data_IF_857827056248
#
_entry.id   IF_857827056248
#
_cell.length_a   1.000
_cell.length_b   1.000
_cell.length_c   1.000
_cell.angle_alpha   90.00
_cell.angle_beta   90.00
_cell.angle_gamma   90.00
#
_symmetry.space_group_name_H-M   'P 1'
#
loop_
_entity.id
_entity.type
_entity.pdbx_description
1 polymer ?
#
# COMPACT_ATOMS: atom_id res chain seq x y z
N UNK A 1 -22.71 -30.70 47.49
CA UNK A 1 -23.10 -31.40 45.95
C UNK A 1 -24.26 -30.04 45.21
N UNK A 2 -23.83 -29.15 44.51
CA UNK A 2 -24.75 -28.76 44.55
C UNK A 2 -25.79 -28.98 42.80
N UNK A 3 -26.85 -29.22 43.23
CA UNK A 3 -27.56 -29.86 42.35
C UNK A 3 -28.46 -29.01 41.16
N UNK A 4 -28.35 -29.10 39.85
CA UNK A 4 -28.68 -28.16 38.90
C UNK A 4 -29.96 -27.39 38.74
N UNK A 5 -30.87 -28.07 39.19
CA UNK A 5 -32.12 -27.46 39.72
C UNK A 5 -32.00 -26.80 40.94
N UNK A 6 -31.00 -26.33 41.82
CA UNK A 6 -31.12 -25.08 42.42
C UNK A 6 -30.99 -24.02 41.63
N UNK A 7 -29.73 -24.43 40.67
CA UNK A 7 -29.16 -23.27 39.98
C UNK A 7 -30.03 -22.35 38.48
N UNK A 8 -31.12 -23.03 38.30
CA UNK A 8 -32.08 -22.72 37.89
C UNK A 8 -32.82 -21.72 38.59
N UNK A 9 -33.34 -22.34 39.42
CA UNK A 9 -34.67 -21.28 40.54
C UNK A 9 -34.16 -20.26 40.95
N UNK A 10 -33.06 -19.98 40.97
CA UNK A 10 -31.89 -18.36 41.71
C UNK A 10 -31.83 -17.65 40.32
N UNK A 11 -31.57 -18.18 39.14
CA UNK A 11 -31.36 -17.44 38.27
C UNK A 11 -32.71 -16.76 37.44
N UNK A 12 -33.52 -17.30 37.54
CA UNK A 12 -35.11 -17.10 37.86
C UNK A 12 -36.07 -15.64 38.69
N UNK A 13 -35.18 -15.40 39.67
CA UNK A 13 -35.72 -14.42 40.53
C UNK A 13 -34.88 -13.16 40.36
N UNK A 14 -34.01 -13.19 39.11
CA UNK A 14 -33.39 -11.56 39.09
C UNK A 14 -33.85 -10.87 37.90
N UNK A 15 -34.66 -11.61 36.97
CA UNK A 15 -34.95 -10.80 35.58
C UNK A 15 -36.36 -10.26 35.89
N UNK A 16 -36.84 -9.76 37.22
CA UNK A 16 -37.91 -9.43 37.44
C UNK A 16 -37.54 -7.96 38.16
N UNK A 17 -36.85 -7.60 38.24
CA UNK A 17 -36.29 -6.48 38.91
C UNK A 17 -36.06 -5.21 38.23
N UNK A 18 -36.27 -4.91 36.76
CA UNK A 18 -35.87 -3.84 35.81
C UNK A 18 -36.51 -3.23 35.47
N UNK A 19 -37.87 -2.96 35.48
CA UNK A 19 -38.46 -2.30 34.80
C UNK A 19 -39.14 -0.97 35.79
N UNK A 20 -38.34 -0.20 36.12
CA UNK A 20 -38.82 1.01 36.28
C UNK A 20 -38.69 2.41 35.31
N UNK A 21 -39.60 2.68 34.84
CA UNK A 21 -39.31 3.38 33.78
C UNK A 21 -39.12 5.10 34.61
N UNK A 22 -37.70 5.26 34.33
CA UNK A 22 -36.95 6.63 34.57
C UNK A 22 -36.94 7.33 32.94
N UNK A 23 -38.60 8.40 33.27
CA UNK A 23 -38.52 9.21 32.37
C UNK A 23 -37.72 10.63 32.61
N UNK A 24 -35.94 10.05 32.44
CA UNK A 24 -35.15 10.90 32.07
C UNK A 24 -35.21 11.67 30.86
N UNK A 25 -35.23 13.42 30.60
CA UNK A 25 -35.09 14.30 29.42
C UNK A 25 -34.11 13.31 28.51
N UNK A 26 -34.16 13.11 27.82
CA UNK A 26 -33.51 12.47 26.16
C UNK A 26 -32.59 13.70 25.46
N UNK A 27 -31.47 13.70 26.51
CA UNK A 27 -29.89 14.23 26.50
C UNK A 27 -29.67 13.40 25.09
N UNK A 28 -30.48 13.73 23.55
CA UNK A 28 -29.35 13.34 22.36
C UNK A 28 -28.41 13.51 22.67
N UNK A 29 -27.33 12.64 22.61
CA UNK A 29 -25.61 12.91 22.78
C UNK A 29 -25.35 12.97 20.91
N UNK A 30 -25.93 14.19 20.60
CA UNK A 30 -25.57 14.18 19.21
C UNK A 30 -23.97 13.85 19.48
N UNK A 31 -24.18 13.26 18.26
CA UNK A 31 -22.75 12.59 17.79
C UNK A 31 -22.08 13.90 17.23
N UNK A 32 -21.09 14.82 17.85
CA UNK A 32 -20.22 15.63 17.19
C UNK A 32 -19.66 14.64 16.39
N UNK A 33 -19.91 14.69 15.25
CA UNK A 33 -18.92 13.48 14.10
C UNK A 33 -18.30 14.98 13.24
N UNK A 34 -17.51 15.35 13.83
CA UNK A 34 -16.40 16.21 13.49
C UNK A 34 -15.77 15.27 12.09
N UNK A 35 -16.61 16.23 11.35
CA UNK A 35 -16.43 16.18 9.79
C UNK A 35 -15.10 16.71 9.30
N UNK A 36 -14.09 15.43 9.89
CA UNK A 36 -12.95 15.94 9.08
C UNK A 36 -13.00 15.73 7.54
N UNK A 37 -12.71 16.48 6.90
CA UNK A 37 -12.81 16.93 5.64
C UNK A 37 -12.19 15.41 4.81
N UNK A 38 -12.05 15.53 3.20
CA UNK A 38 -11.44 14.74 3.04
C UNK A 38 -9.78 14.68 3.14
N UNK A 39 -9.24 13.74 2.98
CA UNK A 39 -7.85 13.49 3.39
C UNK A 39 -7.11 12.47 2.00
N UNK A 40 -5.99 13.04 1.72
CA UNK A 40 -5.40 11.86 0.85
C UNK A 40 -3.72 12.08 0.80
N UNK A 41 -2.94 10.75 1.06
CA UNK A 41 -1.97 10.77 2.03
C UNK A 41 -1.64 9.87 0.75
N UNK A 42 0.14 9.77 0.55
CA UNK A 42 1.05 9.06 -0.70
C UNK A 42 2.67 9.03 0.21
N UNK A 43 3.06 7.93 -0.44
CA UNK A 43 4.50 7.48 0.14
C UNK A 43 5.44 8.19 -0.90
N UNK A 44 6.56 9.05 -0.35
CA UNK A 44 7.58 9.75 -1.01
C UNK A 44 7.16 11.07 -1.34
N UNK A 45 8.16 11.88 -2.30
CA UNK A 45 7.94 13.16 -2.73
C UNK A 45 7.14 13.23 -4.17
N UNK A 46 7.45 12.10 -4.88
CA UNK A 46 6.37 12.18 -6.28
C UNK A 46 4.81 11.82 -5.52
N UNK A 47 4.37 11.67 -4.46
CA UNK A 47 3.01 11.46 -3.90
C UNK A 47 2.49 13.00 -4.32
N UNK A 48 3.49 13.93 -4.04
CA UNK A 48 2.73 15.72 -4.10
C UNK A 48 2.01 16.11 -5.39
N UNK A 49 2.43 15.68 -6.37
CA UNK A 49 1.58 15.72 -7.50
C UNK A 49 0.41 14.41 -7.92
N UNK A 50 0.64 13.28 -7.18
CA UNK A 50 -0.08 12.37 -7.32
C UNK A 50 -1.43 12.78 -6.50
N UNK A 51 -1.12 13.80 -5.40
CA UNK A 51 -1.75 13.97 -4.61
C UNK A 51 -2.92 15.26 -4.54
N UNK A 52 -2.28 16.14 -5.59
CA UNK A 52 -2.65 16.76 -6.52
C UNK A 52 -3.68 16.45 -7.23
N UNK A 53 -3.86 15.79 -8.01
CA UNK A 53 -4.69 14.84 -9.18
C UNK A 53 -6.18 13.98 -8.22
N UNK A 54 -5.56 13.57 -7.17
CA UNK A 54 -6.60 12.77 -6.46
C UNK A 54 -7.27 13.72 -5.56
N UNK A 55 -6.91 14.78 -5.92
CA UNK A 55 -7.71 16.03 -4.56
C UNK A 55 -8.48 17.21 -5.45
N UNK A 56 -8.47 16.69 -6.59
CA UNK A 56 -9.24 17.27 -7.89
C UNK A 56 -10.75 15.87 -7.95
N UNK A 57 -11.06 15.12 -7.25
CA UNK A 57 -12.05 13.99 -7.00
C UNK A 57 -12.15 14.55 -5.93
N UNK A 58 -11.48 14.42 -5.00
CA UNK A 58 -11.75 14.73 -3.40
C UNK A 58 -12.54 16.00 -3.15
N UNK A 59 -12.15 17.11 -3.39
CA UNK A 59 -12.30 18.32 -3.39
C UNK A 59 -13.84 18.49 -4.04
N UNK A 60 -14.53 17.75 -5.09
CA UNK A 60 -15.44 17.50 -5.77
C UNK A 60 -16.49 16.60 -5.52
N UNK A 61 -16.28 16.06 -4.10
CA UNK A 61 -17.43 14.93 -3.33
C UNK A 61 -17.40 14.03 -4.47
N UNK A 62 -15.90 13.59 -4.69
CA UNK A 62 -15.93 12.32 -5.65
C UNK A 62 -15.75 11.16 -4.50
N UNK A 63 -15.35 9.83 -4.76
CA UNK A 63 -15.47 8.52 -4.06
C UNK A 63 -13.53 8.71 -3.88
N UNK A 64 -13.47 8.53 -2.67
CA UNK A 64 -11.89 7.98 -2.37
C UNK A 64 -11.06 6.53 -3.29
N UNK A 65 -12.22 6.12 -3.52
CA UNK A 65 -11.30 4.87 -4.89
C UNK A 65 -11.00 6.00 -5.92
N UNK A 66 -12.05 6.79 -6.60
CA UNK A 66 -12.17 7.08 -8.25
C UNK A 66 -10.53 8.37 -8.00
N UNK A 67 -10.15 8.61 -6.81
CA UNK A 67 -8.99 9.27 -6.34
C UNK A 67 -7.58 8.83 -6.12
N UNK A 68 -7.56 7.65 -5.23
CA UNK A 68 -6.40 7.13 -5.42
C UNK A 68 -6.03 6.21 -6.70
N UNK A 69 -6.95 5.89 -7.86
CA UNK A 69 -6.73 5.39 -9.07
C UNK A 69 -6.12 6.47 -9.40
N UNK A 70 -6.60 7.62 -10.04
CA UNK A 70 -6.63 8.65 -10.67
C UNK A 70 -4.76 9.26 -10.21
N UNK A 71 -4.21 9.30 -8.81
CA UNK A 71 -3.53 9.92 -8.16
C UNK A 71 -2.39 9.29 -9.12
N UNK A 72 -2.03 7.99 -8.53
CA UNK A 72 -1.39 6.95 -8.74
C UNK A 72 -0.60 6.98 -10.02
N UNK A 73 -2.09 7.01 -10.81
CA UNK A 73 -1.77 7.15 -12.38
C UNK A 73 -0.44 7.63 -13.00
N UNK A 74 -0.53 9.38 -12.04
CA UNK A 74 0.48 10.59 -12.43
C UNK A 74 1.69 9.57 -12.38
N UNK A 75 2.41 8.78 -11.86
CA UNK A 75 3.29 8.41 -11.04
C UNK A 75 3.55 7.60 -12.24
N UNK A 76 3.11 6.61 -12.37
CA UNK A 76 2.52 5.23 -13.43
C UNK A 76 3.17 6.15 -14.91
N UNK A 77 2.59 6.93 -15.20
CA UNK A 77 2.88 7.92 -16.48
C UNK A 77 4.08 8.89 -16.99
N UNK A 78 4.63 8.75 -15.67
CA UNK A 78 6.06 9.14 -15.46
C UNK A 78 7.46 8.22 -15.83
N UNK A 79 8.21 8.93 -16.91
CA UNK A 79 9.10 8.00 -17.37
C UNK A 79 10.18 8.29 -16.82
N UNK A 80 10.65 9.31 -15.39
CA UNK A 80 11.74 9.49 -14.67
C UNK A 80 11.95 8.92 -13.79
N UNK A 81 11.40 7.32 -13.18
CA UNK A 81 12.03 6.55 -12.58
C UNK A 81 11.14 5.54 -11.77
N UNK A 82 11.42 4.31 -11.16
CA UNK A 82 10.70 3.56 -9.94
C UNK A 82 9.38 3.26 -10.09
N UNK A 83 8.13 3.69 -10.93
CA UNK A 83 6.89 3.27 -10.85
C UNK A 83 6.97 3.58 -12.81
N UNK A 84 6.01 2.25 -12.86
CA UNK A 84 5.04 2.43 -14.25
C UNK A 84 6.68 1.86 -15.53
N UNK A 85 6.32 2.31 -16.67
CA UNK A 85 6.59 1.51 -17.71
C UNK A 85 8.32 2.47 -17.93
N UNK A 86 8.40 3.50 -16.88
CA UNK A 86 10.12 3.87 -17.02
C UNK A 86 11.22 3.79 -16.38
N UNK A 87 10.84 2.63 -15.46
CA UNK A 87 11.68 1.96 -14.51
C UNK A 87 12.76 0.77 -15.36
N UNK A 88 13.14 0.66 -14.16
CA UNK A 88 14.55 -0.04 -14.09
C UNK A 88 13.55 -1.62 -14.71
N UNK A 89 14.57 -2.50 -15.48
CA UNK A 89 13.80 -3.90 -15.73
C UNK A 89 14.28 -4.82 -14.54
N UNK A 90 13.75 -5.82 -14.97
CA UNK A 90 14.40 -7.25 -14.28
C UNK A 90 15.84 -7.56 -15.26
N UNK A 91 16.11 -9.00 -14.51
CA UNK A 91 17.67 -8.95 -15.16
C UNK A 91 17.69 -9.80 -16.58
N UNK A 92 16.05 -9.79 -17.01
CA UNK A 92 15.98 -10.38 -18.76
C UNK A 92 16.21 -9.01 -19.24
N UNK A 93 15.31 -7.83 -18.89
CA UNK A 93 15.54 -7.00 -19.75
C UNK A 93 13.68 -6.00 -19.77
N UNK A 94 13.32 -7.04 -18.81
CA UNK A 94 11.94 -7.02 -18.86
C UNK A 94 11.21 -5.92 -18.05
N UNK A 95 10.42 -4.62 -17.92
CA UNK A 95 9.64 -3.65 -17.13
C UNK A 95 8.67 -4.87 -16.41
N UNK A 96 8.39 -5.21 -15.12
CA UNK A 96 7.28 -5.70 -14.90
C UNK A 96 6.46 -4.88 -14.14
N UNK A 97 5.43 -4.93 -13.81
CA UNK A 97 4.75 -3.90 -13.01
C UNK A 97 3.58 -4.63 -12.11
N UNK A 98 3.61 -4.20 -10.93
CA UNK A 98 2.42 -5.12 -9.92
C UNK A 98 2.09 -3.71 -9.80
N UNK A 99 0.30 -4.16 -8.64
CA UNK A 99 -0.65 -3.11 -8.46
C UNK A 99 -1.18 -3.68 -7.55
N UNK A 100 -2.15 -3.23 -6.53
CA UNK A 100 -2.96 -3.52 -5.93
C UNK A 100 -4.13 -2.48 -5.78
N UNK A 101 -5.67 -2.18 -5.35
CA UNK A 101 -6.27 -1.45 -5.34
C UNK A 101 -7.40 -2.03 -4.43
N UNK A 102 -7.75 -1.25 -3.25
CA UNK A 102 -8.91 -1.83 -2.50
C UNK A 102 -10.05 -0.57 -2.12
N UNK A 103 -11.68 -0.80 -1.75
CA UNK A 103 -12.61 -0.12 -1.54
C UNK A 103 -12.24 -0.14 0.05
N UNK A 104 -13.87 0.65 -0.06
CA UNK A 104 -14.72 1.07 1.22
C UNK A 104 -15.78 -0.92 1.61
N UNK A 105 -15.44 -1.40 0.65
CA UNK A 105 -16.49 -2.63 0.91
C UNK A 105 -15.80 -3.66 0.92
N UNK A 106 -14.49 -3.95 1.27
CA UNK A 106 -13.44 -5.04 0.67
C UNK A 106 -13.51 -5.52 -0.45
N UNK A 107 -14.02 -4.49 -1.35
CA UNK A 107 -13.65 -5.40 -2.77
C UNK A 107 -12.08 -5.05 -2.90
N UNK A 108 -11.68 -5.63 -3.40
CA UNK A 108 -9.83 -5.33 -3.96
C UNK A 108 -9.70 -6.17 -5.31
N UNK A 109 -8.78 -5.66 -6.06
CA UNK A 109 -7.90 -6.29 -7.20
C UNK A 109 -6.80 -6.14 -7.47
N UNK A 110 -5.99 -6.58 -8.10
CA UNK A 110 -4.30 -6.61 -8.16
C UNK A 110 -3.93 -7.24 -9.27
N UNK A 111 -2.84 -7.15 -9.76
CA UNK A 111 -2.24 -7.71 -10.67
C UNK A 111 -0.54 -7.77 -10.38
N UNK A 112 0.30 -8.86 -11.10
CA UNK A 112 1.46 -8.98 -10.51
C UNK A 112 2.41 -9.63 -12.34
N UNK A 113 3.25 -8.92 -11.93
CA UNK A 113 4.16 -9.33 -13.28
C UNK A 113 3.49 -8.86 -14.47
N UNK A 114 2.79 -7.58 -14.51
CA UNK A 114 2.12 -7.38 -15.69
C UNK A 114 2.54 -6.39 -16.51
N UNK A 115 3.26 -6.70 -17.80
CA UNK A 115 3.93 -6.19 -19.00
C UNK A 115 3.48 -5.32 -19.75
N UNK A 116 4.10 -4.33 -20.30
CA UNK A 116 3.85 -3.32 -21.72
C UNK A 116 2.10 -3.10 -21.32
N UNK A 117 1.82 -2.95 -20.25
CA UNK A 117 0.55 -1.83 -19.48
C UNK A 117 0.73 -0.57 -18.96
N UNK A 118 0.79 0.56 -19.55
CA UNK A 118 1.26 1.99 -18.70
C UNK A 118 0.75 1.68 -17.65
N UNK A 119 -0.70 1.40 -17.02
CA UNK A 119 -1.80 1.76 -16.07
C UNK A 119 -1.65 0.48 -15.03
N UNK A 120 -0.42 -0.12 -14.66
CA UNK A 120 -1.32 -1.57 -13.91
C UNK A 120 -2.46 -1.68 -12.88
N UNK A 121 -2.54 -0.41 -11.78
CA UNK A 121 -3.50 -0.39 -11.36
C UNK A 121 -5.32 0.44 -12.05
N UNK A 122 -5.36 1.12 -12.73
CA UNK A 122 -6.72 0.54 -13.67
C UNK A 122 -7.10 -0.59 -14.35
N UNK A 123 -5.77 -1.58 -14.51
CA UNK A 123 -6.42 -2.88 -14.48
C UNK A 123 -6.35 -3.50 -13.45
N UNK A 124 -5.52 -3.91 -11.99
CA UNK A 124 -6.14 -4.01 -10.98
C UNK A 124 -7.76 -3.56 -10.48
N UNK A 125 -7.81 -2.58 -10.59
CA UNK A 125 -9.28 -2.17 -10.42
C UNK A 125 -10.21 -2.53 -11.42
N UNK A 126 -9.69 -2.73 -12.91
CA UNK A 126 -10.59 -3.94 -13.66
C UNK A 126 -10.55 -5.66 -13.23
N UNK A 127 -9.69 -6.23 -12.81
CA UNK A 127 -10.24 -7.13 -11.94
C UNK A 127 -10.68 -7.03 -10.95
N UNK A 128 -10.93 -6.43 -9.96
CA UNK A 128 -11.80 -6.10 -9.02
C UNK A 128 -13.29 -6.03 -9.10
N UNK A 129 -13.50 -5.29 -9.93
CA UNK A 129 -14.64 -4.43 -10.69
C UNK A 129 -15.82 -6.14 -11.83
N UNK A 130 -15.12 -6.67 -12.29
CA UNK A 130 -15.42 -7.18 -13.82
C UNK A 130 -15.20 -8.85 -13.63
N UNK A 131 -14.48 -9.47 -12.54
CA UNK A 131 -13.70 -10.79 -12.19
C UNK A 131 -14.46 -11.23 -10.92
N UNK A 132 -14.62 -12.43 -10.62
CA UNK A 132 -14.59 -12.61 -9.02
C UNK A 132 -13.69 -12.86 -8.62
N UNK A 133 -12.40 -12.68 -9.31
CA UNK A 133 -10.88 -12.85 -9.16
C UNK A 133 -10.76 -11.51 -8.16
N UNK A 134 -9.61 -11.55 -7.57
CA UNK A 134 -8.53 -10.52 -7.48
C UNK A 134 -7.76 -10.37 -7.56
N UNK A 135 -7.18 -11.49 -7.99
CA UNK A 135 -5.48 -11.21 -8.67
C UNK A 135 -5.83 -12.11 -9.92
N UNK A 136 -4.94 -11.09 -10.98
CA UNK A 136 -4.08 -11.69 -12.13
C UNK A 136 -2.92 -11.49 -12.21
N UNK A 137 -2.08 -12.30 -12.95
CA UNK A 137 -1.00 -12.72 -12.96
C UNK A 137 0.05 -12.62 -14.26
N UNK A 138 0.90 -11.69 -14.90
CA UNK A 138 1.52 -12.34 -16.14
C UNK A 138 1.06 -11.96 -17.16
N UNK A 139 0.92 -13.14 -18.40
CA UNK A 139 0.55 -12.78 -19.59
C UNK A 139 -0.67 -13.33 -19.29
N UNK A 140 -1.57 -13.77 -18.29
CA UNK A 140 -3.15 -14.03 -18.04
C UNK A 140 -3.34 -12.48 -17.57
N UNK A 141 -2.56 -12.00 -16.79
CA UNK A 141 -3.22 -10.15 -16.82
C UNK A 141 -3.33 -9.58 -17.86
N UNK A 142 -1.82 -9.68 -18.70
CA UNK A 142 -1.72 -9.10 -19.87
C UNK A 142 -2.76 -9.30 -20.89
N UNK A 143 -3.44 -10.20 -20.88
CA UNK A 143 -4.74 -10.80 -22.10
C UNK A 143 -5.70 -10.28 -21.71
N UNK A 144 -6.05 -10.08 -20.67
CA UNK A 144 -7.48 -9.75 -19.63
C UNK A 144 -7.41 -8.06 -19.94
N UNK A 145 -5.73 -7.31 -19.26
CA UNK A 145 -5.97 -5.86 -19.80
C UNK A 145 -6.36 -5.29 -21.34
N UNK A 146 -5.60 -6.17 -22.56
CA UNK A 146 -6.06 -6.01 -23.97
C UNK A 146 -7.65 -6.53 -24.10
N UNK A 147 -8.20 -7.35 -23.61
CA UNK A 147 -9.44 -7.27 -23.74
C UNK A 147 -10.68 -6.28 -23.17
N UNK A 148 -10.07 -5.89 -22.02
CA UNK A 148 -10.52 -4.53 -21.32
C UNK A 148 -10.25 -3.03 -21.75
N UNK A 149 -9.61 -3.03 -23.27
CA UNK A 149 -9.30 -1.83 -24.16
C UNK A 149 -8.17 -1.42 -23.47
N UNK A 150 -6.96 -1.96 -22.60
CA UNK A 150 -5.79 -1.18 -22.60
C UNK A 150 -5.01 -1.64 -23.40
N UNK A 151 -4.43 -0.48 -24.47
CA UNK A 151 -3.16 -0.32 -25.29
C UNK A 151 -1.82 -0.96 -24.66
N UNK A 152 -1.66 -2.19 -25.59
CA UNK A 152 0.06 -2.26 -25.64
C UNK A 152 1.13 -1.79 -25.81
N UNK A 153 1.64 -1.57 -25.22
CA UNK A 153 3.00 -0.13 -25.35
C UNK A 153 3.97 -1.36 -25.63
N UNK A 154 5.22 -0.58 -26.37
CA UNK A 154 6.00 -1.70 -26.97
C UNK A 154 7.30 -1.57 -26.04
N UNK A 155 7.75 -3.01 -26.59
CA UNK A 155 8.66 -3.46 -25.27
C UNK A 155 10.16 -2.32 -25.76
N UNK A 156 10.19 -1.33 -24.85
CA UNK A 156 11.58 -0.70 -25.09
C UNK A 156 12.04 0.05 -23.22
N UNK A 157 12.77 -0.31 -22.97
CA UNK A 157 13.25 0.76 -21.98
C UNK A 157 13.37 2.14 -21.92
N UNK A 158 13.07 2.96 -21.62
CA UNK A 158 13.90 4.37 -21.11
C UNK A 158 15.44 4.32 -21.41
N UNK A 159 16.00 5.58 -21.84
CA UNK A 159 16.73 5.95 -21.91
C UNK A 159 18.23 5.70 -20.60
N UNK A 160 17.02 5.92 -19.63
CA UNK A 160 17.72 6.23 -18.19
C UNK A 160 18.13 4.92 -17.70
N UNK A 161 17.05 4.16 -17.68
CA UNK A 161 16.81 2.11 -17.38
C UNK A 161 17.38 1.46 -18.33
N UNK A 162 17.84 2.26 -19.94
CA UNK A 162 18.94 1.37 -20.26
C UNK A 162 20.48 1.58 -20.26
N UNK A 163 20.47 2.43 -19.67
CA UNK A 163 21.99 3.10 -19.33
C UNK A 163 22.29 2.14 -18.35
N UNK A 164 21.13 2.31 -17.08
CA UNK A 164 21.28 1.54 -15.44
C UNK A 164 21.74 0.12 -16.18
N UNK A 165 20.72 -0.24 -16.96
CA UNK A 165 20.30 -1.77 -16.99
C UNK A 165 21.98 -2.35 -17.90
N UNK A 166 22.39 -1.63 -18.47
CA UNK A 166 23.77 -2.29 -19.13
C UNK A 166 25.45 -1.81 -18.42
N UNK A 167 25.06 -0.99 -17.29
CA UNK A 167 26.12 -0.64 -16.41
C UNK A 167 25.88 -1.89 -15.69
N UNK A 168 24.66 -2.05 -15.14
CA UNK A 168 24.13 -3.61 -14.06
C UNK A 168 25.06 -4.52 -14.74
N UNK A 169 24.76 -4.64 -16.38
CA UNK A 169 25.00 -6.26 -16.60
C UNK A 169 26.86 -6.30 -16.65
N UNK A 170 27.30 -5.67 -16.90
CA UNK A 170 28.64 -5.04 -16.57
C UNK A 170 29.49 -5.57 -15.14
N UNK A 171 28.70 -5.31 -14.68
CA UNK A 171 29.36 -5.70 -12.85
C UNK A 171 28.68 -7.28 -12.19
N UNK A 172 27.21 -7.54 -12.96
CA UNK A 172 27.12 -8.47 -12.60
C UNK A 172 27.77 -9.77 -13.14
N UNK A 173 27.70 -10.90 -12.52
CA UNK A 173 27.98 -12.25 -13.22
C UNK A 173 26.72 -12.51 -14.08
N UNK A 174 25.62 -12.18 -14.53
CA UNK A 174 24.30 -12.40 -15.14
C UNK A 174 24.76 -12.78 -16.97
N UNK A 175 24.24 -13.06 -17.44
CA UNK A 175 24.38 -13.21 -18.67
C UNK A 175 22.96 -13.46 -19.32
N UNK A 176 21.92 -12.92 -19.40
CA UNK A 176 20.68 -13.10 -19.93
C UNK A 176 20.45 -13.53 -21.81
N UNK A 177 19.74 -15.06 -22.11
CA UNK A 177 18.69 -15.42 -21.23
C UNK A 177 19.73 -16.63 -20.14
N UNK A 178 19.65 -16.57 -19.02
CA UNK A 178 20.22 -17.82 -18.32
C UNK A 178 19.04 -18.40 -17.63
N UNK A 179 19.87 -19.41 -16.65
CA UNK A 179 18.75 -20.38 -15.84
C UNK A 179 18.01 -19.70 -14.60
N UNK A 180 16.82 -19.07 -14.29
CA UNK A 180 16.34 -17.77 -13.51
C UNK A 180 16.37 -18.91 -11.71
N UNK A 181 17.89 -19.07 -11.51
CA UNK A 181 18.05 -19.26 -10.58
C UNK A 181 19.07 -18.28 -9.39
N UNK A 182 18.86 -17.51 -8.62
CA UNK A 182 19.65 -16.91 -7.06
C UNK A 182 19.97 -17.69 -6.37
N UNK A 183 21.43 -17.79 -6.24
CA UNK A 183 21.92 -18.12 -5.17
C UNK A 183 22.69 -16.65 -4.74
N UNK A 184 22.39 -16.52 -2.82
CA UNK A 184 23.11 -16.00 -2.41
C UNK A 184 24.52 -14.59 -2.70
N UNK A 185 24.98 -15.70 -3.64
CA UNK A 185 26.51 -15.03 -4.60
C UNK A 185 26.56 -14.59 -5.89
N UNK A 186 25.79 -15.49 -6.97
CA UNK A 186 26.03 -15.54 -7.81
C UNK A 186 25.14 -14.71 -9.36
N UNK A 187 24.36 -13.82 -8.77
CA UNK A 187 23.79 -12.82 -9.95
C UNK A 187 23.88 -11.29 -9.53
N UNK A 188 25.07 -10.72 -8.75
CA UNK A 188 25.60 -9.56 -8.41
C UNK A 188 24.62 -8.86 -8.04
N UNK A 189 24.20 -7.67 -7.47
CA UNK A 189 23.47 -7.05 -6.41
C UNK A 189 22.22 -6.23 -7.11
N UNK A 190 21.02 -6.67 -6.74
CA UNK A 190 19.90 -5.68 -7.19
C UNK A 190 20.24 -4.62 -7.46
N UNK A 191 19.50 -3.69 -8.22
CA UNK A 191 19.63 -1.74 -7.71
C UNK A 191 20.30 -1.72 -6.81
N UNK A 192 20.82 -0.47 -6.28
CA UNK A 192 21.50 0.06 -5.31
C UNK A 192 20.77 0.18 -4.12
N UNK A 193 20.58 -0.02 -3.01
CA UNK A 193 19.57 0.31 -2.18
C UNK A 193 19.39 1.53 -1.81
N UNK A 194 20.58 2.29 -1.83
CA UNK A 194 20.99 3.87 -1.68
C UNK A 194 21.48 4.34 -2.92
N UNK A 195 20.80 5.29 -3.60
CA UNK A 195 21.47 6.24 -4.66
C UNK A 195 22.77 6.61 -4.32
N UNK A 196 23.62 7.38 -5.28
CA UNK A 196 24.91 7.99 -5.01
C UNK A 196 24.41 9.45 -4.29
N UNK A 197 24.02 9.78 -3.85
CA UNK A 197 23.45 10.95 -3.34
C UNK A 197 22.92 10.73 -1.73
N UNK A 198 22.90 9.24 -1.44
CA UNK A 198 23.04 8.67 -0.08
C UNK A 198 21.11 8.54 0.12
N UNK A 199 19.86 9.22 -0.55
CA UNK A 199 18.73 8.74 -0.62
C UNK A 199 18.70 6.94 -0.82
N UNK A 200 17.93 7.34 -0.18
CA UNK A 200 16.80 5.45 -0.70
C UNK A 200 16.31 5.42 -1.70
N UNK A 201 16.76 4.49 -2.14
CA UNK A 201 15.98 4.03 -3.90
C UNK A 201 14.18 3.56 -3.55
N UNK A 202 14.04 4.16 -3.86
CA UNK A 202 12.46 3.50 -3.62
C UNK A 202 11.29 3.55 -5.81
N UNK A 203 10.80 2.02 -5.75
CA UNK A 203 10.39 2.38 -6.72
C UNK A 203 8.81 1.95 -6.38
N UNK A 204 8.34 2.34 -5.44
CA UNK A 204 6.82 2.10 -5.14
C UNK A 204 6.03 3.21 -4.52
N UNK A 205 5.02 3.65 -5.65
CA UNK A 205 3.91 4.68 -4.96
C UNK A 205 2.91 3.91 -4.19
N UNK A 206 2.45 4.10 -2.66
CA UNK A 206 1.63 4.06 -2.15
C UNK A 206 0.47 5.15 -1.69
N UNK A 207 -1.06 4.98 -1.63
CA UNK A 207 -1.70 5.64 -1.47
C UNK A 207 -3.23 5.83 -1.10
N UNK A 208 -3.57 6.11 -0.07
CA UNK A 208 -4.74 5.86 0.76
C UNK A 208 -5.52 7.61 0.84
N UNK A 209 -6.75 7.20 0.89
CA UNK A 209 -7.62 8.10 1.02
C UNK A 209 -8.51 8.38 1.79
N UNK A 210 -9.21 9.31 2.14
CA UNK A 210 -10.54 9.14 2.49
C UNK A 210 -11.80 10.40 2.11
N UNK A 211 -12.55 9.93 1.22
CA UNK A 211 -13.49 11.11 1.27
C UNK A 211 -14.38 11.95 2.05
N UNK A 212 -15.52 12.76 1.26
CA UNK A 212 -16.56 13.64 2.20
C UNK A 212 -17.33 12.58 2.88
N UNK A 213 -17.94 11.57 2.86
CA UNK A 213 -18.23 10.84 3.54
C UNK A 213 -17.63 9.99 4.29
N UNK A 214 -16.33 9.97 4.50
CA UNK A 214 -15.40 9.51 5.44
C UNK A 214 -15.31 7.87 4.93
N UNK A 215 -15.36 7.61 3.42
CA UNK A 215 -14.78 6.30 3.16
C UNK A 215 -13.51 6.38 2.61
N UNK A 216 -12.76 4.92 3.26
CA UNK A 216 -11.71 4.83 2.48
C UNK A 216 -11.26 3.78 1.55
N UNK A 217 -10.36 4.24 0.82
CA UNK A 217 -9.78 3.40 -0.28
C UNK A 217 -8.54 3.82 -0.71
N UNK A 218 -7.94 2.16 -0.69
CA UNK A 218 -6.12 2.58 -1.39
C UNK A 218 -5.40 2.29 -2.53
N UNK A 219 -4.81 2.53 -2.50
CA UNK A 219 -4.25 1.70 -4.24
C UNK A 219 -2.43 1.84 -3.54
N UNK A 220 -1.79 1.20 -4.26
CA UNK A 220 -0.17 0.78 -4.30
C UNK A 220 0.02 0.44 -5.40
N UNK A 221 1.01 0.88 -6.32
CA UNK A 221 1.54 0.23 -7.64
C UNK A 221 3.50 0.61 -7.50
N UNK A 222 3.79 -0.56 -8.76
CA UNK A 222 5.03 -0.28 -8.35
C UNK A 222 5.32 -0.88 -9.91
N UNK A 223 6.59 -1.09 -10.09
CA UNK A 223 7.63 -1.73 -11.06
C UNK A 223 8.64 -2.44 -9.67
N UNK A 224 8.70 -2.77 -8.96
CA UNK A 224 9.28 -3.24 -7.94
C UNK A 224 10.82 -3.12 -7.92
N UNK A 225 12.02 -4.27 -7.45
CA UNK A 225 13.11 -4.01 -7.45
C UNK A 225 14.00 -3.60 -8.86
N UNK A 226 14.46 -3.32 -9.15
CA UNK A 226 14.98 -2.91 -10.42
C UNK A 226 16.18 -4.41 -10.41
N UNK A 227 16.50 -4.88 -11.55
CA UNK A 227 17.30 -5.67 -12.40
C UNK A 227 16.84 -7.39 -10.82
N UNK A 228 15.89 -7.24 -10.56
CA UNK A 228 15.14 -7.93 -9.47
C UNK A 228 15.08 -9.45 -10.77
N UNK A 229 14.91 -10.87 -10.01
CA UNK A 229 14.66 -12.09 -10.91
C UNK A 229 13.63 -12.29 -11.71
N UNK A 230 13.59 -12.48 -12.77
CA UNK A 230 12.01 -12.74 -13.30
C UNK A 230 11.42 -13.19 -12.76
N UNK A 231 10.18 -12.77 -12.68
CA UNK A 231 8.41 -12.96 -12.07
C UNK A 231 8.95 -12.93 -10.35
N UNK A 232 9.91 -12.47 -10.20
CA UNK A 232 9.95 -11.81 -8.63
C UNK A 232 8.87 -10.73 -8.49
N UNK A 233 7.59 -11.09 -7.17
CA UNK A 233 6.73 -9.98 -7.05
C UNK A 233 7.18 -9.69 -5.45
N UNK A 234 7.04 -7.95 -5.31
CA UNK A 234 7.12 -7.39 -3.93
C UNK A 234 5.39 -7.17 -3.34
N UNK A 235 5.70 -6.48 -2.40
CA UNK A 235 4.44 -6.45 -1.14
C UNK A 235 3.22 -5.55 -2.04
N UNK A 236 3.55 -4.86 -3.09
CA UNK A 236 2.30 -4.04 -3.37
C UNK A 236 1.04 -4.58 -4.30
N UNK A 237 1.41 -5.68 -4.45
CA UNK A 237 -0.24 -6.17 -5.14
C UNK A 237 -0.63 -7.42 -4.05
N UNK A 238 0.12 -7.04 -3.26
CA UNK A 238 -0.64 -8.53 -2.31
C UNK A 238 -1.35 -7.16 -0.90
N UNK A 239 -2.58 -8.07 -1.41
CA UNK A 239 -3.44 -7.15 -0.22
C UNK A 239 -2.98 -8.05 1.12
N UNK A 240 -3.25 -6.80 2.26
CA UNK A 240 -2.72 -6.90 3.79
C UNK A 240 -0.98 -6.88 3.67
N UNK A 241 -0.56 -6.92 2.92
CA UNK A 241 1.16 -6.70 2.72
C UNK A 241 1.26 -5.06 2.03
N UNK A 242 1.20 -4.88 1.02
CA UNK A 242 1.46 -3.39 0.33
C UNK A 242 0.71 -2.48 1.07
N UNK A 243 -0.60 -3.22 1.15
CA UNK A 243 -1.82 -1.76 0.60
C UNK A 243 -3.02 -3.03 1.72
N UNK A 244 -3.68 -2.57 2.39
CA UNK A 244 -4.58 -2.66 3.39
C UNK A 244 -5.85 -1.48 3.82
N UNK A 245 -7.51 -1.97 3.28
CA UNK A 245 -8.45 -1.02 4.21
C UNK A 245 -9.30 -1.57 4.76
N UNK A 246 -9.49 -1.14 5.84
CA UNK A 246 -10.84 -1.50 6.77
C UNK A 246 -11.48 -0.35 6.96
N UNK A 247 -12.75 0.13 6.48
CA UNK A 247 -13.69 0.97 6.64
C UNK A 247 -14.05 1.34 7.83
N UNK A 248 -14.45 0.09 8.14
CA UNK A 248 -14.59 0.58 10.18
C UNK A 248 -13.13 1.06 11.04
N UNK A 249 -12.02 0.96 10.83
CA UNK A 249 -10.83 1.47 11.34
C UNK A 249 -9.67 2.26 10.66
N UNK A 250 -9.48 2.00 9.50
CA UNK A 250 -8.34 2.67 8.63
C UNK A 250 -7.70 2.38 7.55
N UNK A 251 -7.09 2.78 6.52
CA UNK A 251 -5.80 2.39 5.63
C UNK A 251 -4.86 2.14 6.01
N UNK A 252 -3.69 1.48 5.21
CA UNK A 252 -2.51 1.54 5.50
C UNK A 252 -1.77 0.87 4.08
N UNK A 253 -0.97 1.67 3.70
CA UNK A 253 0.17 1.41 2.50
C UNK A 253 1.27 0.91 3.03
N UNK A 254 2.27 0.49 2.06
CA UNK A 254 4.03 -0.02 2.74
C UNK A 254 4.57 0.30 1.89
N UNK A 255 6.29 0.77 2.49
CA UNK A 255 6.59 0.68 0.70
C UNK A 255 8.55 -0.07 1.26
N UNK A 256 9.25 0.34 0.70
CA UNK A 256 10.26 -0.61 1.03
C UNK A 256 10.91 -2.29 0.84
N UNK A 257 11.77 -2.98 1.33
CA UNK A 257 11.50 -4.44 1.00
C UNK A 257 10.53 -4.80 1.16
N UNK A 258 10.17 -5.07 0.11
CA UNK A 258 8.51 -6.13 0.18
C UNK A 258 8.43 -7.34 0.78
N UNK A 259 9.69 -8.31 0.33
CA UNK A 259 9.78 -9.18 1.01
C UNK A 259 9.57 -9.72 2.68
N UNK A 260 10.05 -8.64 3.34
CA UNK A 260 9.51 -8.73 4.63
C UNK A 260 8.38 -7.78 4.93
N UNK A 261 7.81 -7.02 4.40
CA UNK A 261 6.68 -6.00 4.13
C UNK A 261 5.75 -7.74 4.36
N UNK A 262 5.82 -8.18 3.38
CA UNK A 262 5.26 -9.63 3.22
C UNK A 262 5.20 -10.90 4.33
N UNK A 263 6.07 -10.94 4.44
CA UNK A 263 6.51 -11.86 5.74
C UNK A 263 5.77 -11.57 7.27
N UNK A 264 5.43 -10.23 7.58
CA UNK A 264 4.63 -10.20 8.71
C UNK A 264 3.24 -9.08 7.98
N UNK A 265 2.85 -9.26 6.84
CA UNK A 265 1.23 -8.77 6.65
C UNK A 265 1.31 -7.14 6.70
N UNK A 266 2.39 -6.44 6.59
CA UNK A 266 2.54 -5.48 7.07
C UNK A 266 1.41 -4.97 7.33
N UNK A 267 0.62 -3.93 6.22
CA UNK A 267 -0.09 -3.07 5.99
C UNK A 267 -1.67 -3.58 6.93
N UNK A 268 -2.08 -4.66 6.70
CA UNK A 268 -2.91 -5.52 7.61
C UNK A 268 -2.46 -5.58 9.31
N UNK A 269 -1.33 -5.81 9.47
CA UNK A 269 -0.71 -5.40 11.10
C UNK A 269 -1.03 -3.92 11.46
N UNK A 270 -0.55 -3.17 10.75
CA UNK A 270 -1.27 -1.88 10.95
C UNK A 270 -2.41 -1.69 11.58
N UNK A 271 -3.09 -1.69 10.88
CA UNK A 271 -4.56 -1.54 10.59
C UNK A 271 -5.09 -2.49 11.59
N UNK A 272 -4.29 -3.35 11.91
CA UNK A 272 -5.14 -4.24 13.27
C UNK A 272 -4.56 -3.62 14.48
N UNK A 273 -3.85 -2.68 14.72
CA UNK A 273 -3.33 -1.85 15.77
C UNK A 273 -4.16 -0.99 16.07
N UNK A 274 -4.63 -0.34 14.59
CA UNK A 274 -5.39 0.83 14.90
C UNK A 274 -6.81 0.36 15.34
N UNK A 275 -7.17 -0.83 15.35
CA UNK A 275 -8.57 -1.85 15.46
C UNK A 275 -8.57 -1.69 17.25
N UNK A 276 -7.31 -2.00 17.61
CA UNK A 276 -6.93 -2.03 18.99
C UNK A 276 -6.61 -0.42 20.01
N UNK A 277 -7.12 0.21 18.81
CA UNK A 277 -7.02 1.43 19.76
C UNK A 277 -5.36 2.21 19.63
N UNK A 278 -4.57 1.84 18.78
CA UNK A 278 -3.37 2.57 18.20
C UNK A 278 -3.70 3.65 17.63
N UNK A 279 -3.14 5.01 18.08
CA UNK A 279 -3.22 6.12 16.62
C UNK A 279 -2.45 5.06 15.70
N UNK A 280 -2.04 6.25 14.44
CA UNK A 280 -1.75 5.72 12.49
C UNK A 280 -0.40 5.67 12.83
N UNK A 281 0.66 6.66 13.90
CA UNK A 281 2.01 6.60 13.75
C UNK A 281 2.58 5.40 14.44
N UNK A 282 1.54 5.49 15.96
CA UNK A 282 1.60 4.02 16.86
C UNK A 282 1.84 2.68 16.38
N UNK A 283 0.45 2.43 15.45
CA UNK A 283 0.48 1.65 14.78
C UNK A 283 1.10 1.18 14.17
N UNK A 284 1.80 2.46 13.34
CA UNK A 284 3.21 1.97 11.88
C UNK A 284 4.41 1.18 12.82
N UNK A 285 4.65 2.55 13.76
CA UNK A 285 6.15 2.19 14.92
C UNK A 285 5.60 1.29 15.71
N UNK A 286 4.31 0.33 15.75
CA UNK A 286 4.50 -1.15 16.30
C UNK A 286 4.57 -2.20 15.64
N UNK A 287 4.63 -2.06 14.29
CA UNK A 287 4.56 -3.08 13.26
C UNK A 287 6.05 -3.18 12.61
N UNK A 288 6.59 -1.71 12.90
CA UNK A 288 8.32 -1.66 12.26
C UNK A 288 9.24 -2.20 14.12
N UNK A 289 9.08 -2.49 15.09
CA UNK A 289 9.51 -2.92 16.36
C UNK A 289 9.00 -4.12 15.84
N UNK A 290 8.10 -4.60 15.61
CA UNK A 290 8.04 -6.21 15.42
C UNK A 290 8.64 -6.61 14.16
N UNK A 291 8.55 -6.01 13.35
CA UNK A 291 10.06 -6.02 12.17
C UNK A 291 11.42 -6.71 12.70
N UNK A 292 11.78 -5.40 13.76
CA UNK A 292 13.37 -5.18 13.64
C UNK A 292 13.51 -6.66 14.82
N UNK A 293 12.48 -7.01 15.86
CA UNK A 293 12.63 -8.07 16.36
C UNK A 293 12.52 -9.37 15.55
N UNK A 294 11.99 -9.57 14.51
CA UNK A 294 12.22 -10.65 13.60
C UNK A 294 13.56 -10.80 12.96
N UNK A 295 14.08 -9.19 12.46
CA UNK A 295 15.41 -9.32 11.41
C UNK A 295 16.47 -9.21 12.05
N UNK A 296 16.28 -8.79 13.56
CA UNK A 296 17.58 -8.69 14.18
C UNK A 296 18.66 -7.45 13.47
N UNK A 297 19.95 -8.08 13.45
CA UNK A 297 20.80 -6.79 12.71
C UNK A 297 20.67 -7.03 11.23
N UNK A 298 20.04 -7.61 10.69
CA UNK A 298 19.51 -7.36 9.00
C UNK A 298 18.36 -6.10 8.98
N UNK A 299 17.88 -6.14 9.91
CA UNK A 299 16.93 -4.40 10.13
C UNK A 299 17.48 -3.57 9.68
N UNK A 300 18.73 -3.38 10.09
CA UNK A 300 19.91 -2.36 9.81
C UNK A 300 20.04 -1.91 8.45
N UNK A 301 19.99 -3.22 7.73
CA UNK A 301 20.18 -2.58 6.02
C UNK A 301 19.75 -2.74 4.95
N UNK A 302 18.12 -2.57 5.07
CA UNK A 302 17.25 -2.27 4.61
C UNK A 302 16.15 -1.24 5.07
N UNK A 303 15.48 -0.33 4.12
CA UNK A 303 14.31 0.28 4.46
C UNK A 303 12.50 -0.63 4.53
N UNK A 304 11.85 -0.16 5.57
CA UNK A 304 10.38 -0.43 5.16
C UNK A 304 10.02 1.07 6.08
N UNK A 305 8.63 1.38 5.77
CA UNK A 305 8.17 2.16 6.16
C UNK A 305 6.56 1.76 5.54
N UNK A 306 5.75 2.58 6.54
CA UNK A 306 4.30 1.99 6.59
C UNK A 306 3.50 3.86 6.99
N UNK A 307 2.73 3.83 6.23
CA UNK A 307 1.94 4.86 6.19
C UNK A 307 0.40 4.86 6.18
N UNK A 308 -0.37 5.27 7.08
CA UNK A 308 -1.64 5.11 7.45
C UNK A 308 -2.36 6.26 7.80
N UNK A 309 -3.58 6.39 7.41
CA UNK A 309 -4.89 7.04 7.88
C UNK A 309 -6.01 6.03 8.95
N UNK A 310 -6.54 6.94 10.02
CA UNK A 310 -7.54 5.74 10.69
C UNK A 310 -9.10 6.71 9.95
N UNK A 311 -10.46 5.94 11.11
CA UNK A 311 -11.44 6.44 10.36
C UNK A 311 -11.86 8.19 10.82
N UNK A 312 -11.35 8.49 11.77
CA UNK A 312 -11.05 9.65 12.50
C UNK A 312 -10.46 10.60 11.04
N UNK A 313 -9.41 10.76 10.21
CA UNK A 313 -8.77 10.97 9.29
C UNK A 313 -7.56 11.30 10.00
N UNK A 314 -6.99 10.91 11.27
CA UNK A 314 -5.99 11.51 11.82
C UNK A 314 -5.10 10.45 11.02
N UNK A 315 -3.84 11.31 10.53
CA UNK A 315 -2.73 10.51 9.81
C UNK A 315 -1.36 10.01 10.33
N UNK A 316 -0.92 8.97 10.28
CA UNK A 316 0.54 8.50 10.86
C UNK A 316 1.23 8.16 9.99
N UNK A 317 2.80 7.65 10.62
CA UNK A 317 3.53 7.16 9.18
C UNK A 317 4.86 7.01 10.28
N UNK A 318 5.36 5.51 10.23
CA UNK A 318 7.12 5.47 11.04
C UNK A 318 8.05 4.38 9.78
N UNK A 319 9.23 4.86 9.62
CA UNK A 319 9.96 4.35 9.26
C UNK A 319 10.64 3.26 9.70
N UNK A 320 11.59 2.36 9.34
CA UNK A 320 13.01 1.87 9.58
C UNK A 320 13.50 2.77 9.70
N UNK A 321 14.30 2.84 8.58
CA UNK A 321 15.52 4.05 8.47
C UNK A 321 15.15 5.21 8.17
N UNK A 322 15.75 6.40 8.44
CA UNK A 322 15.70 8.13 8.41
C UNK A 322 15.58 7.85 6.97
N UNK A 323 14.75 9.36 6.92
CA UNK A 323 14.49 9.60 5.09
C UNK A 323 13.51 9.24 4.45
N UNK A 324 12.84 8.29 4.99
CA UNK A 324 11.32 8.50 4.55
C UNK A 324 10.42 9.76 4.81
N UNK A 325 10.19 10.09 3.40
CA UNK A 325 8.86 11.20 3.35
C UNK A 325 7.49 10.91 2.79
N UNK A 326 6.76 11.70 3.39
CA UNK A 326 5.00 11.14 2.82
C UNK A 326 4.43 12.56 2.30
N UNK A 327 3.74 12.65 1.27
CA UNK A 327 2.89 13.62 0.78
C UNK A 327 1.45 13.43 1.32
N UNK A 328 1.13 14.89 2.48
CA UNK A 328 -0.16 14.88 2.58
C UNK A 328 -1.09 16.00 1.93
N UNK A 329 -2.14 15.69 1.65
CA UNK A 329 -3.37 17.06 0.99
C UNK A 329 -4.59 16.90 1.88
N UNK A 330 -4.99 17.78 2.30
CA UNK A 330 -6.02 18.00 2.48
C UNK A 330 -6.61 19.81 2.83
N UNK A 331 -8.11 20.28 2.40
CA UNK A 331 -8.42 21.41 2.64
C UNK A 331 -7.18 22.74 2.19
N UNK A 332 -6.73 23.10 3.42
CA UNK A 332 -5.91 23.99 3.68
C UNK A 332 -4.41 23.29 3.54
N UNK A 333 -4.25 22.46 3.49
CA UNK A 333 -2.72 21.77 4.04
C UNK A 333 -2.29 21.11 2.43
N UNK A 334 -0.63 21.44 2.32
CA UNK A 334 -0.20 20.35 0.86
C UNK A 334 0.89 20.52 1.25
N UNK A 335 1.93 19.40 1.73
CA UNK A 335 2.97 19.17 2.12
C UNK A 335 3.75 18.08 2.12
N UNK A 336 4.89 17.82 2.17
CA UNK A 336 5.94 16.71 2.21
C UNK A 336 6.31 16.25 3.91
N UNK A 337 6.08 15.55 4.27
CA UNK A 337 5.98 15.29 5.73
C UNK A 337 7.17 14.07 6.05
N UNK A 338 8.11 14.54 6.93
CA UNK A 338 9.27 14.31 7.05
C UNK A 338 8.91 12.73 8.28
N UNK A 339 8.80 11.59 8.03
CA UNK A 339 8.52 10.29 9.18
C UNK A 339 9.47 10.15 10.03
N UNK A 340 9.18 9.61 11.33
CA UNK A 340 10.22 9.63 12.31
C UNK A 340 10.70 8.18 11.85
N UNK A 341 11.55 7.42 12.05
CA UNK A 341 12.32 6.25 12.67
C UNK A 341 12.57 5.24 13.37
N UNK A 342 12.96 4.41 13.33
CA UNK A 342 13.51 2.93 14.27
C UNK A 342 15.06 3.67 14.88
N UNK A 343 15.27 3.41 13.57
CA UNK A 343 17.39 4.10 13.77
C UNK A 343 17.82 5.41 13.42
#
# INVERSE_FOLDING_TARGET
>A
MFNRRNFLKTSSLSSLAFLVKNDLPGNTLESFSIKTGPVVISTWDAGLEANKEAWKILSAGGRALDAVEKGVMVTEASQNCCVGLGANPDRDGFVTLDASIMDEKFNCGSVASLERIKHPISVARKVMEKTPHVMLVGEGAQQFAIAEGFPLEKQKLSADAQKQYDEWLKKSTYHPPSINIENTNDHGPFAPRKLDNGEWNHDTIGMVAMDVNGNLSGSCTTSGAGFKMRGRVGDSPIIGAGLYVDNAVGACTATGQGEDVIRICGSSAVVEFMRQGSLPEDACRKTIHRLVTILGERAKTIQVAFLAINKKGEVGSFALQPGFSYALKMQDTEELVKSKSYF
#
